data_IF_268773846194
#
_entry.id   IF_268773846194
#
_cell.length_a   1.000
_cell.length_b   1.000
_cell.length_c   1.000
_cell.angle_alpha   90.00
_cell.angle_beta   90.00
_cell.angle_gamma   90.00
#
_symmetry.space_group_name_H-M   'P 1'
#
loop_
_entity.id
_entity.type
_entity.pdbx_description
1 polymer ?
#
# COMPACT_ATOMS: atom_id res chain seq x y z
N UNK A 1 54.34 1.51 -20.78
CA UNK A 1 52.82 1.30 -20.96
C UNK A 1 52.73 -0.16 -20.06
N UNK A 2 52.04 0.09 -19.02
CA UNK A 2 51.71 -1.17 -18.18
C UNK A 2 50.68 -1.82 -19.15
N UNK A 3 50.78 -3.23 -19.43
CA UNK A 3 49.56 -3.97 -20.17
C UNK A 3 49.08 -4.21 -18.56
N UNK A 4 47.21 -4.40 -18.84
CA UNK A 4 47.02 -4.92 -17.76
C UNK A 4 47.12 -6.26 -17.45
N UNK A 5 47.07 -7.07 -16.48
CA UNK A 5 47.42 -8.35 -16.29
C UNK A 5 46.49 -9.37 -16.59
N UNK A 6 46.89 -10.34 -17.61
CA UNK A 6 46.30 -11.43 -18.31
C UNK A 6 45.85 -12.71 -16.97
N UNK A 7 44.58 -12.54 -16.85
CA UNK A 7 43.19 -13.45 -15.97
C UNK A 7 43.90 -14.31 -16.18
N UNK A 8 43.83 -15.18 -15.48
CA UNK A 8 43.23 -17.01 -15.52
C UNK A 8 41.95 -17.38 -15.93
N UNK A 9 41.60 -18.30 -16.92
CA UNK A 9 40.51 -18.74 -17.41
C UNK A 9 39.43 -18.88 -16.39
N UNK A 10 39.73 -19.28 -14.85
CA UNK A 10 39.07 -19.32 -13.29
C UNK A 10 38.74 -17.80 -13.96
N UNK A 11 39.75 -17.06 -12.90
CA UNK A 11 39.28 -15.79 -13.01
C UNK A 11 38.76 -14.70 -14.30
N UNK A 12 38.26 -15.09 -15.24
CA UNK A 12 37.30 -15.30 -15.97
C UNK A 12 36.20 -15.47 -15.96
N UNK A 13 36.10 -16.75 -15.62
CA UNK A 13 35.19 -17.42 -15.32
C UNK A 13 34.25 -16.68 -14.37
N UNK A 14 35.05 -16.78 -12.56
CA UNK A 14 34.29 -15.82 -12.09
C UNK A 14 33.96 -14.44 -12.14
N UNK A 15 34.94 -13.80 -12.77
CA UNK A 15 34.10 -12.54 -13.65
C UNK A 15 32.92 -12.88 -14.55
N UNK A 16 32.79 -13.36 -15.00
CA UNK A 16 31.67 -13.42 -16.16
C UNK A 16 30.59 -13.72 -15.06
N UNK A 17 30.71 -14.95 -13.95
CA UNK A 17 29.36 -15.21 -13.64
C UNK A 17 28.73 -13.52 -12.68
N UNK A 18 29.95 -13.38 -12.01
CA UNK A 18 29.27 -12.14 -11.26
C UNK A 18 29.13 -10.90 -11.92
N UNK A 19 29.25 -10.93 -13.31
CA UNK A 19 28.42 -10.17 -14.18
C UNK A 19 27.39 -10.32 -14.12
N UNK A 20 26.94 -11.82 -14.73
CA UNK A 20 25.45 -12.12 -15.21
C UNK A 20 24.65 -11.68 -14.03
N UNK A 21 25.06 -12.56 -12.42
CA UNK A 21 24.25 -12.20 -11.11
C UNK A 21 23.50 -10.08 -11.49
N UNK A 22 25.18 -9.99 -11.58
CA UNK A 22 24.93 -8.07 -11.26
C UNK A 22 24.08 -8.16 -12.51
N UNK A 23 23.97 -8.32 -13.43
CA UNK A 23 22.87 -8.13 -14.67
C UNK A 23 21.33 -8.55 -14.22
N UNK A 24 21.24 -9.23 -13.75
CA UNK A 24 19.90 -10.07 -13.00
C UNK A 24 19.45 -9.13 -12.17
N UNK A 25 19.97 -8.72 -11.08
CA UNK A 25 19.91 -8.24 -10.09
C UNK A 25 19.11 -6.90 -10.42
N UNK A 26 19.64 -6.32 -11.43
CA UNK A 26 19.63 -5.00 -11.95
C UNK A 26 18.60 -4.52 -12.61
N UNK A 27 18.00 -6.50 -13.28
CA UNK A 27 16.57 -6.47 -14.35
C UNK A 27 15.51 -6.54 -13.06
N UNK A 28 15.82 -7.19 -12.00
CA UNK A 28 14.66 -7.08 -11.19
C UNK A 28 14.46 -6.14 -10.66
N UNK A 29 15.30 -5.13 -9.92
CA UNK A 29 14.93 -3.86 -9.77
C UNK A 29 14.29 -3.11 -10.32
N UNK A 30 14.80 -2.96 -11.46
CA UNK A 30 13.90 -2.35 -12.73
C UNK A 30 12.46 -2.92 -12.94
N UNK A 31 12.36 -4.06 -12.91
CA UNK A 31 10.79 -4.58 -12.56
C UNK A 31 9.76 -4.14 -12.15
N UNK A 32 10.55 -4.19 -10.65
CA UNK A 32 9.85 -3.79 -9.34
C UNK A 32 9.31 -2.09 -9.12
N UNK A 33 10.63 -1.27 -9.44
CA UNK A 33 10.37 -0.16 -10.14
C UNK A 33 9.61 0.28 -11.08
N UNK A 34 9.23 -0.60 -12.30
CA UNK A 34 8.16 -0.39 -13.35
C UNK A 34 6.92 -0.79 -12.56
N UNK A 35 7.01 -2.03 -11.70
CA UNK A 35 5.57 -2.32 -11.03
C UNK A 35 5.04 -1.42 -10.28
N UNK A 36 6.14 -0.42 -9.37
CA UNK A 36 5.76 0.14 -8.69
C UNK A 36 6.18 -0.87 -7.12
N UNK A 37 6.37 -1.56 -7.25
CA UNK A 37 6.62 -2.27 -5.76
C UNK A 37 8.20 -2.37 -5.40
N UNK A 38 8.76 -1.05 -5.78
CA UNK A 38 9.88 -0.40 -5.14
C UNK A 38 9.81 0.90 -5.87
N UNK A 39 10.10 1.77 -4.66
CA UNK A 39 10.22 3.47 -4.56
C UNK A 39 11.55 3.65 -5.24
N UNK A 40 11.91 4.69 -5.74
CA UNK A 40 13.14 5.55 -6.12
C UNK A 40 14.13 5.28 -4.54
N UNK A 41 13.36 5.80 -3.36
CA UNK A 41 13.91 6.09 -2.38
C UNK A 41 14.89 4.87 -2.01
N UNK A 42 13.62 3.74 -1.74
CA UNK A 42 14.03 2.44 -1.01
C UNK A 42 15.48 1.77 -1.86
N UNK A 43 15.15 2.07 -3.50
CA UNK A 43 15.97 1.23 -4.77
C UNK A 43 17.91 1.85 -4.17
N UNK A 44 17.47 4.11 -3.55
CA UNK A 44 18.78 4.55 -3.56
C UNK A 44 19.43 3.68 -1.75
N UNK A 45 18.45 3.31 -0.93
CA UNK A 45 18.96 2.53 0.08
C UNK A 45 19.44 1.53 -0.10
N UNK A 46 18.38 0.18 -0.83
CA UNK A 46 19.50 -0.99 -1.13
C UNK A 46 20.54 -0.71 -2.18
N UNK A 47 21.09 0.67 -3.22
CA UNK A 47 22.00 1.07 -3.57
C UNK A 47 23.40 1.18 -2.39
N UNK A 48 23.33 1.04 -1.15
CA UNK A 48 24.33 1.55 -0.03
C UNK A 48 25.09 0.18 0.52
N UNK A 49 24.05 -1.09 0.11
CA UNK A 49 24.82 -2.41 0.59
C UNK A 49 24.78 -3.61 -0.53
N UNK A 50 24.16 -3.24 -1.75
CA UNK A 50 23.71 -4.13 -2.72
C UNK A 50 24.83 -3.53 -3.76
N UNK A 51 26.28 -3.97 -3.99
CA UNK A 51 27.22 -3.80 -5.23
C UNK A 51 26.71 -3.69 -6.51
N UNK A 52 25.68 -4.51 -7.01
CA UNK A 52 24.90 -4.33 -7.92
C UNK A 52 24.26 -3.20 -8.73
N UNK A 53 23.48 -2.99 -7.45
CA UNK A 53 23.00 -1.57 -7.49
C UNK A 53 23.71 -0.15 -7.14
N UNK A 54 24.34 -0.28 -6.30
CA UNK A 54 25.44 0.95 -6.30
C UNK A 54 26.03 1.22 -7.67
N UNK A 55 26.39 0.10 -8.12
CA UNK A 55 27.29 0.66 -10.29
C UNK A 55 25.89 0.55 -10.86
N UNK A 56 24.86 0.87 -11.08
CA UNK A 56 23.76 1.42 -11.73
C UNK A 56 23.36 2.69 -12.15
N UNK A 57 23.62 3.08 -13.25
CA UNK A 57 23.75 4.58 -13.45
C UNK A 57 22.31 5.18 -13.17
N UNK A 58 22.44 6.64 -12.47
CA UNK A 58 20.75 7.37 -12.32
C UNK A 58 19.63 7.08 -13.16
N UNK A 59 20.35 7.61 -14.30
CA UNK A 59 19.68 7.41 -15.81
C UNK A 59 18.73 6.30 -16.50
N UNK A 60 19.69 5.20 -15.88
CA UNK A 60 18.84 4.00 -16.25
C UNK A 60 17.55 3.81 -14.70
N UNK A 61 17.81 4.17 -13.68
CA UNK A 61 17.00 4.06 -12.56
C UNK A 61 15.87 4.74 -13.28
N UNK A 62 16.17 6.06 -13.94
CA UNK A 62 14.90 6.85 -14.14
C UNK A 62 13.95 6.59 -15.56
N UNK A 63 14.94 5.45 -15.91
CA UNK A 63 14.38 5.34 -17.56
C UNK A 63 13.46 3.33 -16.88
N UNK A 64 14.01 3.47 -16.15
CA UNK A 64 12.63 2.09 -15.89
C UNK A 64 11.50 2.38 -14.96
N UNK A 65 10.69 4.01 -14.64
CA UNK A 65 10.12 4.45 -14.31
C UNK A 65 9.11 4.51 -15.12
N UNK A 66 7.77 4.37 -14.83
CA UNK A 66 6.62 3.99 -15.70
C UNK A 66 6.10 5.59 -16.28
N UNK A 67 5.90 6.24 -17.48
CA UNK A 67 6.24 7.29 -17.87
C UNK A 67 7.46 8.13 -18.15
N UNK A 68 8.70 7.50 -17.70
CA UNK A 68 10.02 8.65 -17.96
C UNK A 68 10.33 7.77 -19.23
N UNK A 69 10.30 8.52 -20.20
CA UNK A 69 11.62 8.11 -21.33
C UNK A 69 12.62 8.71 -21.35
N UNK A 70 13.69 8.60 -22.14
CA UNK A 70 15.09 8.59 -22.06
C UNK A 70 15.23 10.23 -22.62
N UNK A 71 14.16 11.35 -22.75
CA UNK A 71 14.48 12.59 -23.03
C UNK A 71 13.94 13.06 -21.91
N UNK A 72 12.80 12.71 -21.13
CA UNK A 72 12.78 13.24 -19.77
C UNK A 72 13.50 12.58 -18.44
N UNK A 73 14.19 11.36 -18.43
CA UNK A 73 15.06 11.16 -17.59
C UNK A 73 16.37 12.04 -17.92
N UNK A 74 16.63 12.67 -19.41
CA UNK A 74 17.83 13.27 -19.36
C UNK A 74 17.51 14.51 -19.02
N UNK A 75 16.38 15.62 -19.23
CA UNK A 75 15.74 17.04 -18.71
C UNK A 75 15.53 16.95 -16.93
N UNK A 76 15.51 15.27 -16.06
CA UNK A 76 15.50 15.57 -14.77
C UNK A 76 16.89 15.35 -14.17
N UNK A 77 18.00 14.56 -15.08
CA UNK A 77 18.93 14.36 -14.48
C UNK A 77 19.81 16.28 -14.65
N UNK A 78 19.59 17.25 -15.62
CA UNK A 78 19.64 18.63 -15.90
C UNK A 78 19.66 19.17 -15.18
N UNK A 79 18.31 19.32 -14.75
CA UNK A 79 17.43 20.01 -13.78
C UNK A 79 17.89 20.07 -12.26
N UNK A 80 18.18 18.75 -11.88
CA UNK A 80 19.16 18.25 -10.84
C UNK A 80 20.46 18.86 -10.50
N UNK A 81 21.09 18.95 -11.59
CA UNK A 81 22.65 19.02 -11.92
C UNK A 81 23.11 17.35 -11.06
N UNK A 82 22.58 16.43 -12.14
CA UNK A 82 23.19 15.38 -11.60
C UNK A 82 23.75 14.76 -13.26
N UNK A 83 24.72 14.55 -13.22
CA UNK A 83 26.01 13.67 -14.17
C UNK A 83 25.33 12.63 -14.69
N UNK A 84 24.61 12.67 -16.58
CA UNK A 84 24.24 11.39 -16.90
C UNK A 84 25.46 10.00 -16.67
N UNK A 85 26.22 10.12 -16.69
CA UNK A 85 27.28 8.97 -16.33
C UNK A 85 26.95 8.71 -14.39
N UNK A 86 26.76 9.90 -13.83
CA UNK A 86 26.45 9.47 -12.49
C UNK A 86 25.82 7.78 -12.13
N UNK A 87 26.60 7.20 -10.95
CA UNK A 87 25.71 5.77 -10.50
C UNK A 87 25.53 5.99 -9.13
N UNK A 88 24.29 5.24 -8.57
CA UNK A 88 23.51 5.29 -7.71
C UNK A 88 24.39 5.96 -6.46
N UNK A 89 25.34 4.99 -5.94
CA UNK A 89 26.24 5.34 -4.77
C UNK A 89 26.81 6.65 -4.67
N UNK A 90 27.51 7.27 -5.85
CA UNK A 90 27.96 8.49 -6.45
C UNK A 90 26.83 9.88 -5.75
N UNK A 91 25.68 9.73 -5.84
CA UNK A 91 24.73 10.37 -4.99
C UNK A 91 25.40 11.71 -4.24
N UNK A 92 25.68 13.24 -4.67
CA UNK A 92 25.53 13.86 -2.67
C UNK A 92 24.31 13.78 -2.60
N UNK A 93 24.33 13.90 -0.83
CA UNK A 93 23.58 14.77 -0.20
C UNK A 93 22.05 14.95 -0.85
N UNK A 94 22.25 16.12 -1.39
CA UNK A 94 21.28 16.82 -1.93
C UNK A 94 20.88 16.35 -3.43
N UNK A 95 22.11 15.96 -4.03
CA UNK A 95 21.23 15.47 -5.33
C UNK A 95 20.59 14.40 -4.65
N UNK A 96 20.56 13.21 -4.09
CA UNK A 96 19.42 12.11 -3.13
C UNK A 96 18.43 12.59 -2.84
N UNK A 97 18.54 13.49 -1.84
CA UNK A 97 17.10 13.89 -1.63
C UNK A 97 16.46 14.77 -2.73
N UNK A 98 16.79 15.31 -3.69
CA UNK A 98 16.34 16.08 -4.77
C UNK A 98 15.64 14.99 -5.83
N UNK A 99 16.32 13.99 -5.49
CA UNK A 99 15.96 12.54 -6.73
C UNK A 99 14.20 11.86 -6.01
N UNK A 100 14.92 12.11 -4.85
CA UNK A 100 14.03 11.38 -3.72
C UNK A 100 12.60 12.55 -3.91
N UNK A 101 12.80 13.75 -3.95
CA UNK A 101 11.41 14.57 -4.06
C UNK A 101 10.94 14.99 -5.12
N UNK A 102 11.45 14.62 -6.13
CA UNK A 102 11.13 14.51 -7.53
C UNK A 102 10.48 13.30 -8.11
N UNK A 103 10.76 12.56 -7.47
CA UNK A 103 9.58 10.94 -7.72
C UNK A 103 9.11 10.33 -6.14
N UNK A 104 9.22 11.11 -4.98
CA UNK A 104 8.51 11.38 -3.82
C UNK A 104 7.24 11.33 -4.50
N UNK A 105 6.43 10.27 -4.30
CA UNK A 105 4.99 10.61 -4.62
C UNK A 105 4.46 11.71 -4.32
N UNK A 106 3.81 12.69 -4.76
CA UNK A 106 3.73 14.34 -4.44
C UNK A 106 2.98 13.78 -2.88
N UNK A 107 4.13 14.52 -1.40
CA UNK A 107 3.33 14.93 -0.77
C UNK A 107 2.27 15.88 -1.48
N UNK A 108 1.25 15.93 -1.28
CA UNK A 108 0.11 17.10 -1.94
C UNK A 108 0.40 18.54 -1.50
N UNK A 109 1.17 19.13 -2.10
CA UNK A 109 1.50 20.56 -1.85
C UNK A 109 0.08 21.05 -2.69
N UNK A 110 -1.36 20.96 -2.26
CA UNK A 110 -2.21 21.56 -3.32
C UNK A 110 -3.58 20.17 -2.96
N UNK A 111 -3.35 19.46 -2.80
CA UNK A 111 -4.58 18.27 -2.91
C UNK A 111 -4.59 18.79 -1.14
N UNK A 112 -6.45 18.66 -0.73
CA UNK A 112 -7.04 18.32 0.30
C UNK A 112 -6.91 16.51 -0.04
N UNK A 113 -6.28 15.66 1.07
CA UNK A 113 -6.06 14.71 0.65
C UNK A 113 -7.63 13.43 0.66
N UNK A 114 -7.20 12.79 0.16
CA UNK A 114 -8.37 11.67 -0.46
C UNK A 114 -8.88 10.97 0.46
N UNK A 115 -9.96 10.28 0.28
CA UNK A 115 -10.56 9.35 1.18
C UNK A 115 -10.80 7.95 0.45
N UNK A 116 -9.90 7.09 0.47
CA UNK A 116 -10.10 5.95 0.21
C UNK A 116 -10.35 4.44 0.79
N UNK A 117 -11.94 3.85 0.68
CA UNK A 117 -12.35 2.52 1.14
C UNK A 117 -11.92 1.81 0.76
N UNK A 118 -11.57 0.41 1.41
CA UNK A 118 -11.03 -0.60 1.17
C UNK A 118 -12.77 -1.84 1.66
N UNK A 119 -13.08 -2.12 1.24
CA UNK A 119 -14.20 -2.89 1.66
C UNK A 119 -14.31 -4.29 0.78
N UNK A 120 -14.83 -5.71 1.06
CA UNK A 120 -14.87 -6.86 1.10
C UNK A 120 -15.14 -7.76 2.08
N UNK A 121 -15.88 -9.03 1.41
CA UNK A 121 -15.79 -10.08 2.32
C UNK A 121 -15.21 -10.48 3.66
N UNK A 122 -15.67 -11.34 4.68
CA UNK A 122 -15.21 -11.56 5.76
C UNK A 122 -14.02 -12.27 5.38
N UNK A 123 -12.53 -12.44 5.84
CA UNK A 123 -11.45 -13.34 5.62
C UNK A 123 -10.84 -12.79 3.90
N UNK A 124 -11.13 -12.14 3.53
CA UNK A 124 -10.28 -11.42 2.21
C UNK A 124 -9.21 -11.20 2.76
N UNK A 125 -8.83 -10.54 3.50
CA UNK A 125 -7.73 -10.06 3.69
C UNK A 125 -7.02 -8.51 3.97
N UNK A 126 -8.57 -7.99 3.88
CA UNK A 126 -8.14 -6.57 4.29
C UNK A 126 -7.57 -5.96 4.96
N UNK A 127 -7.32 -6.09 6.18
CA UNK A 127 -6.48 -5.96 7.78
C UNK A 127 -4.78 -6.11 7.41
N UNK A 128 -4.96 -7.22 6.58
CA UNK A 128 -3.45 -8.20 5.98
C UNK A 128 -3.32 -6.67 5.43
N UNK A 129 -4.18 -6.14 4.05
CA UNK A 129 -3.27 -5.11 3.42
C UNK A 129 -3.21 -3.63 4.03
N UNK A 130 -3.93 -3.28 4.93
CA UNK A 130 -4.20 -2.05 5.84
C UNK A 130 -2.92 -2.46 6.60
N UNK A 131 -2.37 -3.14 7.38
CA UNK A 131 -0.88 -3.67 7.84
C UNK A 131 -0.21 -3.35 7.37
N UNK A 132 0.05 -3.67 5.82
CA UNK A 132 0.95 -2.96 4.89
C UNK A 132 1.01 -1.88 4.68
N UNK A 133 -0.22 -1.49 4.62
CA UNK A 133 0.06 -0.18 3.64
C UNK A 133 0.17 1.46 5.24
N UNK A 134 -0.14 0.68 6.49
CA UNK A 134 0.56 1.65 7.66
C UNK A 134 2.15 1.12 7.95
N UNK A 135 2.75 0.24 7.21
CA UNK A 135 4.24 0.70 7.08
C UNK A 135 4.92 1.41 6.31
N UNK A 136 4.09 2.22 5.51
CA UNK A 136 4.46 3.21 4.33
C UNK A 136 3.69 4.23 4.63
N UNK A 137 4.32 5.54 4.57
CA UNK A 137 4.16 6.68 5.12
C UNK A 137 2.71 7.72 3.91
N UNK A 138 2.35 6.67 3.22
CA UNK A 138 1.65 7.11 2.00
C UNK A 138 0.08 7.27 2.46
N UNK A 139 -0.56 6.64 3.25
CA UNK A 139 -1.76 6.90 3.96
C UNK A 139 -2.00 6.49 5.24
N UNK A 140 -2.70 7.86 6.14
CA UNK A 140 -3.20 7.36 7.12
C UNK A 140 -4.54 6.70 7.88
N UNK A 141 -4.38 5.62 7.72
CA UNK A 141 -5.15 4.13 8.20
C UNK A 141 -5.64 4.24 9.27
N UNK A 142 -7.38 4.60 9.25
CA UNK A 142 -8.30 5.01 10.16
C UNK A 142 -8.54 3.66 11.44
N UNK A 143 -8.47 4.30 12.92
CA UNK A 143 -8.76 3.35 13.61
C UNK A 143 -10.31 3.21 14.14
N UNK A 144 -11.01 2.56 13.81
CA UNK A 144 -12.36 2.03 14.05
C UNK A 144 -12.36 2.30 16.08
N UNK A 145 -13.90 2.67 16.09
CA UNK A 145 -14.16 2.58 17.31
C UNK A 145 -15.07 1.15 17.48
N UNK A 146 -15.54 0.42 18.42
CA UNK A 146 -16.16 -0.78 18.12
C UNK A 146 -16.87 -0.75 20.27
N UNK A 147 -17.49 -1.41 20.39
CA UNK A 147 -18.42 -1.94 21.85
C UNK A 147 -17.71 -3.19 22.07
N UNK A 148 -17.07 -4.19 21.11
CA UNK A 148 -16.51 -5.31 21.22
C UNK A 148 -15.35 -5.54 22.49
N UNK A 149 -15.36 -6.05 23.04
CA UNK A 149 -14.40 -6.14 24.28
C UNK A 149 -13.07 -6.63 23.42
N UNK A 150 -11.79 -6.38 23.79
CA UNK A 150 -10.51 -6.13 22.93
C UNK A 150 -10.17 -7.85 23.20
N UNK A 151 -9.60 -8.18 22.14
CA UNK A 151 -8.70 -9.39 21.98
C UNK A 151 -7.28 -9.58 22.59
N UNK A 152 -6.72 -10.85 22.91
CA UNK A 152 -5.32 -10.62 24.23
C UNK A 152 -4.33 -10.20 23.22
N UNK A 153 -4.26 -9.86 22.08
CA UNK A 153 -3.12 -9.04 20.81
C UNK A 153 -3.93 -7.57 20.88
N UNK A 154 -4.71 -7.31 21.20
CA UNK A 154 -5.10 -5.92 20.49
C UNK A 154 -5.17 -5.29 21.55
N UNK A 155 -4.47 -3.68 21.37
CA UNK A 155 -4.31 -2.49 22.36
C UNK A 155 -5.26 -1.33 21.86
N UNK A 156 -6.22 -0.76 22.57
CA UNK A 156 -6.65 0.36 22.24
C UNK A 156 -5.95 1.61 21.87
N UNK A 157 -6.89 2.31 20.86
CA UNK A 157 -5.84 3.72 19.89
C UNK A 157 -4.87 3.15 18.57
N UNK A 158 -4.73 1.59 18.98
CA UNK A 158 -4.03 1.09 17.71
C UNK A 158 -4.53 0.08 16.85
N UNK A 159 -5.46 -0.75 17.76
CA UNK A 159 -6.19 -2.09 16.45
C UNK A 159 -7.91 -1.17 16.50
N UNK A 160 -8.21 -0.71 17.46
CA UNK A 160 -9.56 -0.02 17.81
C UNK A 160 -9.76 0.98 18.84
N UNK A 161 -10.47 1.67 18.90
CA UNK A 161 -10.78 1.98 20.22
C UNK A 161 -11.99 1.80 20.90
N UNK A 162 -11.78 0.97 21.67
CA UNK A 162 -12.67 0.30 22.39
C UNK A 162 -13.65 1.43 23.72
N UNK A 163 -14.69 1.33 23.05
CA UNK A 163 -15.61 2.01 24.01
C UNK A 163 -17.22 1.14 24.85
N UNK A 164 -17.58 1.79 25.43
CA UNK A 164 -18.61 1.22 26.33
C UNK A 164 -19.85 1.18 25.26
N UNK A 165 -20.87 0.77 25.46
CA UNK A 165 -22.06 0.72 24.54
C UNK A 165 -23.11 2.59 24.61
N UNK A 166 -22.98 3.13 25.80
CA UNK A 166 -23.19 4.55 26.31
C UNK A 166 -22.56 5.34 26.02
N UNK A 167 -20.72 5.06 25.47
CA UNK A 167 -20.25 5.98 24.95
C UNK A 167 -20.49 6.23 23.63
N UNK A 168 -20.62 4.99 22.80
CA UNK A 168 -20.74 4.98 21.61
C UNK A 168 -22.41 5.56 21.13
N UNK A 169 -23.31 5.12 22.21
CA UNK A 169 -24.22 5.75 21.81
C UNK A 169 -24.30 7.47 21.62
N UNK A 170 -23.58 8.29 22.76
CA UNK A 170 -23.37 9.50 22.51
C UNK A 170 -22.24 10.04 21.95
N UNK A 171 -21.72 9.39 20.78
CA UNK A 171 -20.65 9.66 19.96
C UNK A 171 -21.83 9.89 18.58
N UNK A 172 -22.59 8.27 18.56
CA UNK A 172 -23.61 8.60 17.90
C UNK A 172 -24.70 9.91 17.40
N UNK A 173 -25.37 10.26 19.20
CA UNK A 173 -25.97 11.50 18.67
C UNK A 173 -25.88 12.51 18.71
N UNK A 174 -24.22 12.93 18.79
CA UNK A 174 -23.39 14.07 18.59
C UNK A 174 -22.35 14.13 17.23
N UNK A 175 -23.02 12.99 16.40
CA UNK A 175 -22.53 13.14 14.49
C UNK A 175 -21.17 12.94 15.10
N UNK A 176 -20.26 12.06 15.94
CA UNK A 176 -18.86 11.99 15.70
C UNK A 176 -18.39 10.82 14.68
N UNK A 177 -19.19 10.13 14.49
CA UNK A 177 -18.97 8.97 13.47
C UNK A 177 -18.89 9.55 11.81
N UNK A 178 -17.99 9.38 11.12
CA UNK A 178 -18.55 9.08 9.45
C UNK A 178 -19.47 8.41 9.08
N UNK A 179 -19.31 7.20 9.65
CA UNK A 179 -20.18 5.45 9.59
C UNK A 179 -20.08 5.15 10.52
N UNK A 180 -21.58 3.94 10.92
CA UNK A 180 -21.01 3.33 11.96
C UNK A 180 -22.08 2.18 11.58
N UNK A 181 -21.88 1.21 12.13
CA UNK A 181 -22.90 -0.39 11.76
C UNK A 181 -22.84 -1.37 13.02
N UNK A 182 -23.80 -1.98 13.07
CA UNK A 182 -23.80 -3.32 13.97
C UNK A 182 -23.55 -4.32 13.28
N UNK A 183 -22.21 -5.37 13.70
CA UNK A 183 -22.22 -6.58 13.53
C UNK A 183 -21.39 -7.38 14.30
N UNK A 184 -22.16 -8.62 13.65
CA UNK A 184 -21.93 -9.81 15.13
C UNK A 184 -21.92 -9.79 16.25
N UNK A 185 -22.46 -9.00 16.84
CA UNK A 185 -23.07 -8.85 18.13
C UNK A 185 -22.31 -7.06 18.74
N UNK A 186 -21.98 -6.27 18.33
CA UNK A 186 -21.00 -5.52 18.49
C UNK A 186 -21.68 -4.05 17.07
N UNK A 187 -20.80 -3.04 17.65
CA UNK A 187 -21.18 -1.86 17.09
C UNK A 187 -19.83 -1.34 16.60
N UNK A 188 -19.68 -0.55 15.76
CA UNK A 188 -18.24 -0.45 14.53
C UNK A 188 -18.63 1.03 14.31
N UNK A 189 -17.38 1.75 13.86
CA UNK A 189 -17.65 3.29 13.73
C UNK A 189 -16.19 3.74 13.44
N UNK A 190 -16.21 4.40 12.22
CA UNK A 190 -14.98 5.36 11.57
C UNK A 190 -15.27 6.84 12.69
N UNK A 191 -14.28 7.30 13.35
CA UNK A 191 -14.37 8.16 14.04
C UNK A 191 -14.03 9.55 13.31
N UNK A 192 -14.63 10.36 12.96
CA UNK A 192 -14.79 11.08 11.88
C UNK A 192 -13.98 12.43 12.28
N UNK A 193 -13.69 13.30 13.30
CA UNK A 193 -12.41 14.42 13.52
C UNK A 193 -11.43 13.98 13.01
N UNK A 194 -10.53 12.66 13.37
CA UNK A 194 -9.60 12.35 12.89
C UNK A 194 -8.88 11.88 11.25
N UNK A 195 -10.15 11.86 10.78
CA UNK A 195 -10.09 11.49 9.64
C UNK A 195 -9.88 12.97 8.48
N UNK A 196 -10.98 13.79 9.60
CA UNK A 196 -10.74 15.22 8.79
C UNK A 196 -9.28 15.88 8.86
N UNK A 197 -8.94 15.67 10.47
CA UNK A 197 -7.71 16.13 10.64
C UNK A 197 -6.49 15.81 9.54
N UNK A 198 -6.77 14.39 9.41
CA UNK A 198 -6.17 14.25 8.07
C UNK A 198 -5.88 14.05 6.94
N UNK A 199 -6.85 14.17 6.17
CA UNK A 199 -6.99 15.34 5.18
C UNK A 199 -7.30 16.39 4.71
N UNK A 200 -7.15 17.30 5.60
CA UNK A 200 -6.47 18.69 5.83
C UNK A 200 -4.95 19.16 5.89
N UNK A 201 -4.72 17.80 6.54
CA UNK A 201 -2.93 17.77 5.98
C UNK A 201 -3.06 17.55 4.87
N UNK A 202 -3.60 17.18 3.83
CA UNK A 202 -3.18 16.68 2.62
C UNK A 202 -2.24 14.84 2.58
N UNK A 203 -3.50 14.63 3.50
CA UNK A 203 -3.14 12.89 3.82
C UNK A 203 -3.84 11.98 3.37
N UNK A 204 -3.60 11.28 2.48
CA UNK A 204 -4.48 10.60 2.04
C UNK A 204 -5.16 9.41 2.89
N UNK A 205 -6.15 8.70 3.23
CA UNK A 205 -6.74 8.41 4.36
C UNK A 205 -7.37 7.00 3.69
N UNK A 206 -6.87 5.80 4.84
CA UNK A 206 -7.32 4.81 3.84
C UNK A 206 -8.58 4.49 5.01
N UNK A 207 -10.12 4.04 5.07
CA UNK A 207 -11.04 2.95 6.04
C UNK A 207 -11.01 1.82 5.17
N UNK A 208 -10.65 0.80 6.55
CA UNK A 208 -10.83 -0.42 6.35
C UNK A 208 -12.58 -0.77 7.03
N UNK A 209 -13.58 -0.88 6.15
CA UNK A 209 -14.77 -0.85 6.81
C UNK A 209 -15.41 -2.07 6.18
N UNK A 210 -17.36 -1.96 6.31
CA UNK A 210 -17.84 -3.27 6.15
C UNK A 210 -18.15 -2.75 4.85
N UNK A 211 -19.22 -3.48 4.08
CA UNK A 211 -20.02 -2.73 2.79
C UNK A 211 -20.63 -1.60 3.14
N UNK A 212 -22.03 -1.73 4.26
CA UNK A 212 -22.78 -0.87 5.33
C UNK A 212 -21.79 0.19 5.21
N UNK A 213 -21.14 -0.07 6.04
CA UNK A 213 -20.51 1.62 6.19
C UNK A 213 -19.68 1.94 4.81
N UNK A 214 -19.08 1.47 3.86
CA UNK A 214 -18.70 2.23 2.86
C UNK A 214 -20.27 2.77 2.16
N UNK A 215 -21.22 2.72 1.99
CA UNK A 215 -22.74 2.87 1.77
C UNK A 215 -23.09 4.30 2.28
N UNK A 216 -22.69 3.90 3.92
CA UNK A 216 -22.96 5.58 4.66
C UNK A 216 -21.77 6.62 4.14
N UNK A 217 -20.57 6.02 3.98
CA UNK A 217 -19.08 6.80 3.30
C UNK A 217 -19.59 7.19 2.01
N UNK A 218 -19.91 6.56 1.05
CA UNK A 218 -20.08 6.83 -0.03
C UNK A 218 -21.91 8.35 -0.20
N UNK A 219 -22.57 7.74 0.48
CA UNK A 219 -23.83 9.02 0.85
C UNK A 219 -23.16 9.87 1.48
N UNK A 220 -22.70 9.85 2.40
CA UNK A 220 -22.16 11.13 3.16
C UNK A 220 -20.76 12.17 2.61
N UNK A 221 -20.19 11.40 1.61
CA UNK A 221 -18.73 11.80 0.83
C UNK A 221 -18.59 11.12 -0.06
N UNK A 222 -19.50 11.72 -1.49
CA UNK A 222 -19.55 11.59 -2.78
C UNK A 222 -18.39 10.94 -3.36
N UNK A 223 -17.02 12.04 -3.03
CA UNK A 223 -15.85 12.11 -3.84
C UNK A 223 -14.96 10.92 -3.18
N UNK A 224 -15.73 9.98 -2.15
CA UNK A 224 -14.81 8.97 -1.45
C UNK A 224 -14.46 8.10 -2.79
N UNK A 225 -13.30 7.25 -2.56
CA UNK A 225 -13.30 6.32 -3.75
C UNK A 225 -13.48 4.66 -2.95
N UNK A 226 -14.47 4.02 -3.66
CA UNK A 226 -14.66 2.69 -2.89
C UNK A 226 -13.81 1.51 -3.65
N UNK A 227 -13.46 0.93 -2.90
CA UNK A 227 -12.50 -0.17 -3.57
C UNK A 227 -13.10 -1.42 -3.02
N UNK A 228 -13.54 -2.52 -3.86
CA UNK A 228 -13.98 -3.83 -3.25
C UNK A 228 -12.73 -4.92 -3.61
N UNK A 229 -12.54 -5.56 -2.28
CA UNK A 229 -11.55 -6.43 -2.58
C UNK A 229 -11.88 -8.09 -2.87
N UNK A 230 -11.74 -8.67 -3.74
CA UNK A 230 -12.26 -9.53 -3.80
C UNK A 230 -10.92 -10.98 -3.79
N UNK A 231 -11.24 -12.18 -3.26
CA UNK A 231 -10.33 -13.09 -3.10
C UNK A 231 -10.11 -13.74 -4.47
N UNK A 232 -8.98 -14.06 -4.61
CA UNK A 232 -8.23 -14.72 -6.09
C UNK A 232 -9.34 -16.07 -6.58
N UNK A 233 -9.74 -16.51 -6.14
CA UNK A 233 -11.01 -17.55 -6.46
C UNK A 233 -11.78 -17.53 -4.95
N UNK A 234 -13.37 -18.13 -5.08
CA UNK A 234 -13.97 -18.61 -4.09
C UNK A 234 -13.35 -19.39 -3.01
N UNK A 235 -13.09 -20.65 -3.58
CA UNK A 235 -12.64 -21.69 -2.62
C UNK A 235 -11.36 -21.43 -1.95
N UNK A 236 -10.38 -20.62 -2.36
CA UNK A 236 -9.46 -19.91 -1.73
C UNK A 236 -10.42 -19.10 -0.33
N UNK A 237 -11.78 -18.35 -0.75
CA UNK A 237 -12.08 -17.46 0.59
C UNK A 237 -12.59 -18.52 1.54
N UNK A 238 -13.55 -19.26 1.26
CA UNK A 238 -14.14 -20.78 1.79
C UNK A 238 -12.98 -21.44 2.60
N UNK A 239 -11.75 -21.65 2.31
CA UNK A 239 -10.60 -22.16 3.09
C UNK A 239 -9.76 -21.46 4.12
N UNK A 240 -10.08 -19.88 4.07
CA UNK A 240 -9.55 -19.32 4.79
C UNK A 240 -10.77 -18.65 5.49
N UNK A 241 -12.05 -19.14 5.88
CA UNK A 241 -12.88 -18.57 6.66
C UNK A 241 -13.00 -20.09 7.26
N UNK A 242 -12.95 -21.23 6.78
CA UNK A 242 -12.90 -22.81 7.35
C UNK A 242 -11.35 -22.62 8.15
N UNK A 243 -10.25 -22.22 8.03
CA UNK A 243 -9.18 -22.26 9.03
C UNK A 243 -9.20 -21.89 10.55
N UNK A 244 -10.46 -21.29 10.82
CA UNK A 244 -10.52 -20.87 12.28
C UNK A 244 -11.25 -22.05 12.71
N UNK A 245 -10.22 -22.84 13.57
CA UNK A 245 -10.87 -24.22 14.07
C UNK A 245 -11.58 -24.03 15.28
N UNK A 246 -12.28 -23.07 15.93
CA UNK A 246 -13.01 -22.56 16.80
C UNK A 246 -14.56 -22.46 16.31
N UNK A 247 -15.17 -22.69 14.86
CA UNK A 247 -16.00 -21.98 14.75
C UNK A 247 -16.93 -23.57 14.61
N UNK A 248 -18.32 -23.24 15.37
CA UNK A 248 -19.12 -25.07 14.87
C UNK A 248 -19.41 -24.75 13.17
N UNK A 249 -20.09 -25.71 12.79
CA UNK A 249 -20.67 -25.57 11.38
C UNK A 249 -21.63 -25.18 10.99
N UNK A 250 -22.56 -24.26 11.70
CA UNK A 250 -24.03 -23.43 11.79
C UNK A 250 -23.06 -22.13 11.51
N UNK A 251 -22.46 -21.93 12.15
CA UNK A 251 -21.25 -20.35 12.37
C UNK A 251 -20.52 -20.26 11.01
N UNK A 252 -20.17 -21.07 10.29
CA UNK A 252 -19.55 -21.38 8.99
C UNK A 252 -20.09 -20.93 8.06
N UNK A 253 -21.54 -21.93 8.02
CA UNK A 253 -22.78 -21.68 6.74
C UNK A 253 -23.00 -20.33 7.13
N UNK A 254 -23.18 -19.77 8.05
CA UNK A 254 -23.61 -18.48 8.52
C UNK A 254 -22.63 -17.67 7.42
N UNK A 255 -21.16 -17.45 7.90
CA UNK A 255 -20.28 -16.64 7.09
C UNK A 255 -20.23 -16.83 5.91
N UNK A 256 -20.15 -18.29 5.28
CA UNK A 256 -20.04 -18.59 4.08
C UNK A 256 -21.27 -17.41 3.06
N UNK A 257 -22.48 -17.78 3.58
CA UNK A 257 -23.64 -17.16 3.47
C UNK A 257 -23.59 -15.71 3.05
N UNK A 258 -23.03 -15.61 4.65
CA UNK A 258 -22.71 -13.49 4.36
C UNK A 258 -21.88 -13.24 3.09
N UNK A 259 -20.62 -13.78 3.02
CA UNK A 259 -19.68 -13.95 2.45
C UNK A 259 -20.17 -13.61 0.70
N UNK A 260 -21.35 -14.65 0.50
CA UNK A 260 -21.79 -14.73 -1.14
C UNK A 260 -22.62 -13.30 -1.19
N UNK A 261 -23.22 -12.89 -0.36
CA UNK A 261 -23.95 -11.69 -0.08
C UNK A 261 -23.01 -10.71 -0.13
N UNK A 262 -21.83 -10.55 0.61
CA UNK A 262 -20.97 -9.71 0.62
C UNK A 262 -20.51 -9.76 -1.14
N UNK A 263 -20.13 -10.47 -1.98
CA UNK A 263 -19.43 -10.73 -2.91
C UNK A 263 -20.61 -10.22 -3.89
N UNK A 264 -21.64 -10.60 -3.90
CA UNK A 264 -22.85 -9.73 -5.01
C UNK A 264 -22.77 -8.67 -4.62
N UNK A 265 -21.98 -7.69 -3.54
CA UNK A 265 -22.55 -6.73 -3.93
C UNK A 265 -20.93 -5.33 -4.24
N UNK A 266 -20.39 -6.30 -4.98
CA UNK A 266 -18.89 -5.79 -5.33
C UNK A 266 -19.61 -4.99 -6.83
N UNK A 267 -20.66 -4.78 -7.15
CA UNK A 267 -21.05 -3.84 -8.51
C UNK A 267 -21.00 -2.18 -7.78
N UNK A 268 -21.37 -2.08 -6.22
CA UNK A 268 -21.56 -0.45 -5.95
C UNK A 268 -20.05 0.01 -5.74
N UNK A 269 -19.22 -0.90 -5.92
CA UNK A 269 -17.90 -0.07 -5.64
C UNK A 269 -17.07 0.64 -7.11
N UNK A 270 -16.28 1.89 -6.82
CA UNK A 270 -15.86 2.45 -7.98
C UNK A 270 -14.76 1.35 -8.90
N UNK A 271 -14.03 0.89 -7.71
CA UNK A 271 -12.78 -0.22 -8.15
C UNK A 271 -13.19 -1.53 -7.49
N UNK A 272 -12.30 -2.80 -8.01
CA UNK A 272 -12.30 -3.80 -7.62
C UNK A 272 -10.90 -4.39 -7.77
N UNK A 273 -10.69 -4.88 -6.82
CA UNK A 273 -9.24 -5.42 -6.73
C UNK A 273 -8.94 -6.59 -6.48
N UNK A 274 -8.37 -7.79 -6.93
CA UNK A 274 -8.16 -9.32 -6.65
C UNK A 274 -7.18 -9.21 -5.28
N UNK A 275 -7.33 -9.60 -4.31
CA UNK A 275 -6.38 -10.15 -3.67
C UNK A 275 -5.16 -11.39 -3.71
N UNK A 276 -4.77 -11.32 -4.71
CA UNK A 276 -3.46 -12.43 -5.04
C UNK A 276 -2.60 -12.38 -4.27
N UNK A 277 -1.73 -11.64 -4.22
CA UNK A 277 -0.44 -10.61 -3.87
C UNK A 277 -0.63 -9.06 -3.11
N UNK A 278 -0.38 -9.33 -1.85
CA UNK A 278 -0.70 -7.66 -1.10
C UNK A 278 -0.12 -6.72 -1.83
N UNK A 279 1.37 -6.67 -1.99
CA UNK A 279 1.94 -5.66 -2.76
C UNK A 279 1.24 -5.12 -4.05
N UNK A 280 0.50 -5.56 -4.59
CA UNK A 280 -0.21 -5.54 -5.72
C UNK A 280 -1.10 -4.72 -5.50
N UNK A 281 -1.83 -5.13 -4.51
CA UNK A 281 -3.22 -4.74 -4.05
C UNK A 281 -2.83 -2.99 -3.59
N UNK A 282 -2.15 -3.27 -2.57
CA UNK A 282 -1.39 -1.83 -1.87
C UNK A 282 -0.96 -0.79 -3.02
N UNK A 283 -0.04 -1.15 -4.35
CA UNK A 283 0.37 -0.31 -4.93
C UNK A 283 -0.91 -0.06 -6.21
N UNK A 284 -2.11 -0.38 -6.21
CA UNK A 284 -3.07 -0.01 -6.93
C UNK A 284 -3.80 1.02 -5.78
N UNK A 285 -4.00 0.77 -4.37
CA UNK A 285 -4.53 1.36 -3.59
C UNK A 285 -3.96 3.17 -3.73
N UNK A 286 -2.49 2.75 -3.43
CA UNK A 286 -1.83 3.93 -4.07
C UNK A 286 -1.96 5.09 -4.95
N UNK A 287 -1.92 3.81 -6.31
CA UNK A 287 -2.27 4.81 -7.55
C UNK A 287 -3.76 5.42 -7.81
N UNK A 288 -4.88 4.68 -7.29
CA UNK A 288 -5.94 5.02 -6.53
C UNK A 288 -6.07 6.47 -6.03
N UNK A 289 -5.28 6.37 -5.14
CA UNK A 289 -5.44 8.03 -4.20
C UNK A 289 -4.97 8.92 -5.18
N UNK A 290 -4.28 8.46 -6.25
CA UNK A 290 -3.16 9.88 -6.89
C UNK A 290 -4.25 9.65 -8.51
N UNK A 291 -4.90 9.03 -8.78
CA UNK A 291 -5.73 9.22 -9.88
C UNK A 291 -6.73 10.44 -9.89
#
# INVERSE_FOLDING_TARGET
MNRPPVLTDAQRAQALEKAKRSRTRRAEIKASIRSGSLTVEEVLDLAKSDEAISKMRVIELLESINGVGKVRAVAILDRLAISHTRRLLGLGIHQRQSLIKEFAIPRHDLHDGRLVVLSGPGGVGKSTVSQEIRKRDYFWVSVSATTRSPRHTESHGHDYIFMSDEEFDRAIANGHFLEWAAFAGARYGTPRQPVLDALAQGRDVLLEIDIEGAKQVKKNWPDAVLVFLEPPTWEELVSRLEGRATDSPERRAERLALAQEEMAQSPFFDHILVNDQVEHVVASLIRLAHS
#
